data_IF_941490462469
#
_entry.id   IF_941490462469
#
_cell.length_a   1.000
_cell.length_b   1.000
_cell.length_c   1.000
_cell.angle_alpha   90.00
_cell.angle_beta   90.00
_cell.angle_gamma   90.00
#
_symmetry.space_group_name_H-M   'P 1'
#
loop_
_entity.id
_entity.type
_entity.pdbx_description
1 polymer ?
#
# COMPACT_ATOMS: atom_id res chain seq x y z
N UNK A 1 11.72 -12.01 -6.90
CA UNK A 1 11.73 -12.83 -5.67
C UNK A 1 10.27 -13.83 -5.46
N UNK A 2 11.02 -15.03 -4.63
CA UNK A 2 10.12 -15.65 -4.07
C UNK A 2 9.31 -15.68 -3.34
N UNK A 3 8.26 -16.44 -2.87
CA UNK A 3 7.48 -16.46 -1.93
C UNK A 3 8.20 -16.55 -0.05
N UNK A 4 9.17 -16.96 -0.43
CA UNK A 4 10.29 -17.90 0.84
C UNK A 4 11.45 -16.89 1.12
N UNK A 5 11.40 -16.31 0.06
CA UNK A 5 12.53 -15.23 -0.58
C UNK A 5 12.15 -13.94 0.19
N UNK A 6 11.03 -13.61 -0.04
CA UNK A 6 10.47 -12.36 0.23
C UNK A 6 10.40 -12.62 2.11
N UNK A 7 9.32 -14.06 2.44
CA UNK A 7 9.72 -13.58 3.70
C UNK A 7 10.99 -13.79 4.84
N UNK A 8 12.23 -14.51 4.31
CA UNK A 8 13.52 -14.37 4.95
C UNK A 8 13.70 -12.47 4.80
N UNK A 9 13.82 -12.27 3.44
CA UNK A 9 14.51 -10.78 3.60
C UNK A 9 13.38 -9.64 4.53
N UNK A 10 11.97 -9.74 4.83
CA UNK A 10 11.14 -9.29 5.87
C UNK A 10 11.98 -9.40 7.38
N UNK A 11 12.29 -10.30 7.61
CA UNK A 11 13.05 -10.86 8.77
C UNK A 11 14.67 -10.15 9.20
N UNK A 12 15.14 -9.29 8.00
CA UNK A 12 16.86 -8.79 7.88
C UNK A 12 16.09 -7.36 8.60
N UNK A 13 17.83 -7.02 9.05
CA UNK A 13 17.42 -5.51 9.58
C UNK A 13 17.23 -4.33 8.71
N UNK A 14 17.83 -4.54 7.63
CA UNK A 14 17.23 -3.62 6.39
C UNK A 14 16.09 -3.26 6.46
N UNK A 15 15.04 -4.52 6.39
CA UNK A 15 13.46 -4.44 5.56
C UNK A 15 12.86 -3.92 7.49
N UNK A 16 13.56 -4.51 8.42
CA UNK A 16 12.70 -3.61 9.67
C UNK A 16 12.70 -2.18 10.10
N UNK A 17 14.27 -1.85 9.46
CA UNK A 17 14.61 -0.18 9.61
C UNK A 17 14.19 0.57 8.48
N UNK A 18 14.03 0.14 7.41
CA UNK A 18 13.04 1.11 6.20
C UNK A 18 11.83 0.64 6.55
N UNK A 19 10.90 0.01 7.59
CA UNK A 19 9.62 -0.22 7.62
C UNK A 19 9.00 0.67 8.77
N UNK A 20 10.20 0.94 9.55
CA UNK A 20 9.92 2.03 10.85
C UNK A 20 10.43 3.18 10.19
N UNK A 21 11.14 3.90 9.62
CA UNK A 21 11.37 4.56 8.54
C UNK A 21 9.89 5.27 8.18
N UNK A 22 9.31 4.08 7.65
CA UNK A 22 8.26 4.64 6.47
C UNK A 22 6.84 4.76 7.48
N UNK A 23 7.06 3.68 8.49
CA UNK A 23 5.32 4.02 9.48
C UNK A 23 6.10 5.69 9.85
N UNK A 24 6.98 6.19 10.51
CA UNK A 24 6.75 7.34 11.21
C UNK A 24 6.77 8.55 10.42
N UNK A 25 7.67 8.40 8.80
CA UNK A 25 7.40 9.33 8.06
C UNK A 25 5.44 9.82 7.55
N UNK A 26 4.80 9.20 7.91
CA UNK A 26 3.17 8.54 7.97
C UNK A 26 2.49 8.98 9.17
N UNK A 27 3.42 9.32 10.69
CA UNK A 27 2.89 9.80 11.47
C UNK A 27 1.95 8.49 11.97
N UNK A 28 2.53 7.12 11.26
CA UNK A 28 1.26 6.01 11.80
C UNK A 28 -0.13 5.60 11.42
N UNK A 29 -0.12 6.62 10.43
CA UNK A 29 -1.38 6.87 9.29
C UNK A 29 -1.60 6.36 8.25
N UNK A 30 -2.72 4.82 8.32
CA UNK A 30 -2.79 4.70 6.57
C UNK A 30 -3.17 5.69 5.98
N UNK A 31 -2.59 5.57 4.95
CA UNK A 31 -2.63 6.39 3.52
C UNK A 31 -3.80 6.65 2.73
N UNK A 32 -4.07 5.81 2.64
CA UNK A 32 -5.68 5.25 2.09
C UNK A 32 -6.75 5.85 2.81
N UNK A 33 -7.15 5.81 4.30
CA UNK A 33 -8.71 6.04 5.28
C UNK A 33 -7.89 7.10 6.51
N UNK A 34 -6.72 7.29 6.42
CA UNK A 34 -5.91 8.46 7.51
C UNK A 34 -5.84 7.63 9.06
N UNK A 35 -6.49 6.30 9.21
CA UNK A 35 -6.68 5.90 10.35
C UNK A 35 -5.56 5.47 11.15
N UNK A 36 -5.10 6.13 12.45
CA UNK A 36 -3.93 6.20 13.07
C UNK A 36 -4.12 4.72 13.91
N UNK A 37 -2.92 4.43 13.90
CA UNK A 37 -3.07 2.97 14.26
C UNK A 37 -0.87 2.55 14.92
N UNK A 38 -1.36 2.69 16.14
CA UNK A 38 -0.02 1.94 16.88
C UNK A 38 0.88 0.73 16.15
N UNK A 39 -0.09 -0.17 15.92
CA UNK A 39 0.08 -1.80 15.74
C UNK A 39 -0.99 -1.95 14.23
N UNK A 40 -0.85 -2.74 13.82
CA UNK A 40 -1.22 -3.30 12.59
C UNK A 40 -1.62 -2.48 11.30
N UNK A 41 -0.43 -1.80 11.26
CA UNK A 41 -0.05 -0.76 9.50
C UNK A 41 0.87 -1.92 8.89
N UNK A 42 0.78 -1.90 7.58
CA UNK A 42 1.58 -2.89 6.67
C UNK A 42 2.03 -2.01 5.55
N UNK A 43 2.94 -2.64 5.09
CA UNK A 43 4.12 -2.00 3.94
C UNK A 43 3.10 -3.07 2.92
N UNK A 44 2.63 -1.99 1.90
CA UNK A 44 2.03 -2.36 0.63
C UNK A 44 3.02 -2.17 -0.55
N UNK A 45 3.53 -2.77 -1.46
CA UNK A 45 4.43 -2.69 -2.62
C UNK A 45 3.68 -1.89 -3.49
N UNK A 46 4.12 -0.98 -4.24
CA UNK A 46 3.10 -0.31 -5.58
C UNK A 46 4.17 -0.89 -6.71
N UNK A 47 5.33 -0.82 -6.66
CA UNK A 47 6.41 -1.58 -7.44
C UNK A 47 7.01 -2.93 -6.61
N UNK A 48 6.51 -4.10 -7.57
CA UNK A 48 7.13 -5.64 -6.77
C UNK A 48 8.46 -5.71 -7.76
N UNK A 49 9.08 -4.73 -8.99
CA UNK A 49 10.10 -4.83 -9.36
C UNK A 49 11.30 -4.76 -8.18
N UNK A 50 10.62 -3.48 -7.82
CA UNK A 50 11.89 -2.72 -6.08
C UNK A 50 12.03 -3.38 -5.66
N UNK A 51 11.70 -4.91 -5.02
CA UNK A 51 11.45 -5.81 -3.92
C UNK A 51 12.93 -5.55 -3.54
N UNK A 52 12.94 -5.55 -2.12
CA UNK A 52 14.27 -5.16 -1.75
C UNK A 52 15.65 -4.29 -1.97
N UNK A 53 15.07 -3.52 -2.69
CA UNK A 53 15.92 -1.85 -2.72
C UNK A 53 14.46 -0.71 -3.02
N UNK A 54 13.34 -0.95 -2.53
CA UNK A 54 12.42 -0.09 -2.44
C UNK A 54 12.98 0.89 -1.73
N UNK A 55 12.23 1.82 -2.72
CA UNK A 55 12.14 3.80 -2.20
C UNK A 55 10.66 3.85 -1.43
N UNK A 56 10.99 5.38 -1.10
CA UNK A 56 9.43 5.89 -0.53
C UNK A 56 8.42 5.71 -1.47
N UNK A 57 8.40 6.26 -2.51
CA UNK A 57 7.64 6.40 -3.78
C UNK A 57 7.32 4.54 -4.37
N UNK A 58 8.21 3.64 -4.30
CA UNK A 58 7.85 2.17 -4.07
C UNK A 58 6.48 1.64 -3.66
N UNK A 59 6.17 2.35 -2.35
CA UNK A 59 5.59 1.36 -1.28
C UNK A 59 4.20 2.51 -0.91
N UNK A 60 3.42 2.23 -0.07
CA UNK A 60 2.28 2.52 0.91
C UNK A 60 1.99 2.30 2.15
N UNK A 61 2.00 2.96 3.30
CA UNK A 61 1.43 1.91 4.41
C UNK A 61 -0.12 2.56 4.67
N UNK A 62 -0.21 1.05 4.73
CA UNK A 62 -1.78 0.53 4.76
C UNK A 62 -2.44 0.27 6.20
N UNK A 63 -3.76 0.34 6.68
CA UNK A 63 -4.27 -0.43 7.41
C UNK A 63 -4.09 -1.93 6.90
N UNK A 64 -4.70 -2.70 7.69
CA UNK A 64 -5.02 -4.36 7.71
C UNK A 64 -6.04 -4.46 6.49
N UNK A 65 -7.35 -3.53 6.54
CA UNK A 65 -8.06 -3.43 5.97
C UNK A 65 -7.92 -2.78 4.54
N UNK A 66 -7.63 -2.05 4.30
CA UNK A 66 -7.02 -1.38 3.40
C UNK A 66 -6.17 -2.06 2.51
N UNK A 67 -5.18 -1.91 2.77
CA UNK A 67 -4.44 -3.09 2.04
C UNK A 67 -5.06 -4.94 1.94
N UNK A 68 -5.60 -5.16 2.17
CA UNK A 68 -6.48 -6.46 2.03
C UNK A 68 -7.60 -5.60 0.26
N UNK A 69 -7.98 -4.68 -0.05
CA UNK A 69 -9.11 -4.17 -0.35
C UNK A 69 -8.16 -3.63 -1.28
N UNK A 70 -7.26 -2.95 -1.69
CA UNK A 70 -6.37 -2.71 -2.52
C UNK A 70 -5.68 -3.94 -3.09
N UNK A 71 -5.46 -5.14 -2.38
CA UNK A 71 -4.68 -6.41 -2.97
C UNK A 71 -5.86 -7.16 -3.76
N UNK A 72 -6.90 -7.13 -3.29
CA UNK A 72 -8.63 -7.94 -3.89
C UNK A 72 -8.39 -7.01 -5.31
N UNK A 73 -8.67 -5.84 -5.16
CA UNK A 73 -8.91 -5.00 -6.33
C UNK A 73 -8.21 -4.93 -7.87
N UNK A 74 -6.60 -4.84 -7.00
CA UNK A 74 -5.41 -5.43 -8.27
C UNK A 74 -5.37 -6.69 -8.91
N UNK A 75 -5.83 -7.96 -7.97
CA UNK A 75 -5.95 -8.87 -8.55
C UNK A 75 -7.40 -9.22 -9.56
N UNK A 76 -7.97 -8.60 -9.95
CA UNK A 76 -9.09 -8.61 -11.20
C UNK A 76 -8.69 -8.49 -12.23
N UNK A 77 -8.16 -9.55 -13.10
CA UNK A 77 -7.73 -9.45 -14.45
C UNK A 77 -8.69 -8.41 -15.48
N UNK A 78 -10.13 -7.97 -15.11
CA UNK A 78 -10.32 -6.56 -15.86
C UNK A 78 -10.76 -5.31 -15.75
N UNK A 79 -9.67 -5.14 -14.41
CA UNK A 79 -9.76 -3.97 -13.84
C UNK A 79 -8.84 -2.95 -14.21
N UNK A 80 -9.20 -2.10 -14.84
CA UNK A 80 -8.13 -0.78 -14.50
C UNK A 80 -8.61 0.31 -13.66
N UNK A 81 -7.79 0.18 -12.82
CA UNK A 81 -7.86 1.14 -11.36
C UNK A 81 -7.89 2.44 -11.89
N UNK A 82 -7.33 2.85 -13.07
CA UNK A 82 -7.19 4.44 -13.11
C UNK A 82 -8.99 5.28 -14.18
N UNK A 83 -9.29 3.55 -14.77
CA UNK A 83 -10.69 3.59 -15.34
C UNK A 83 -11.49 4.25 -14.46
N UNK A 84 -11.20 3.19 -13.30
CA UNK A 84 -12.06 3.01 -11.89
C UNK A 84 -12.24 4.70 -11.26
N UNK A 85 -10.84 4.94 -10.87
CA UNK A 85 -10.54 6.42 -10.13
C UNK A 85 -11.40 7.51 -10.71
N UNK A 86 -11.33 7.24 -12.14
CA UNK A 86 -12.08 8.16 -13.58
C UNK A 86 -13.30 8.29 -13.16
N UNK A 87 -13.81 7.05 -13.13
CA UNK A 87 -15.32 7.06 -13.18
C UNK A 87 -16.11 7.47 -11.33
N UNK A 88 -15.39 7.19 -10.69
CA UNK A 88 -15.63 8.06 -9.01
C UNK A 88 -15.78 9.09 -9.00
N UNK A 89 -14.92 9.90 -9.68
CA UNK A 89 -14.76 11.09 -9.67
C UNK A 89 -15.69 11.89 -10.71
N UNK A 90 -15.90 11.03 -11.40
CA UNK A 90 -16.69 12.14 -12.18
C UNK A 90 -18.82 11.57 -11.36
N UNK A 91 -18.98 10.79 -10.81
CA UNK A 91 -19.66 10.49 -10.27
C UNK A 91 -19.85 11.13 -8.76
N UNK A 92 -18.76 11.27 -8.44
CA UNK A 92 -19.00 12.42 -7.40
C UNK A 92 -18.86 13.83 -7.56
N UNK A 93 -18.55 14.13 -8.58
CA UNK A 93 -18.42 15.74 -9.46
C UNK A 93 -20.59 16.01 -9.49
N UNK A 94 -21.15 14.54 -10.41
CA UNK A 94 -22.42 14.63 -10.35
C UNK A 94 -23.06 14.67 -9.48
N UNK A 95 -22.66 14.18 -8.08
CA UNK A 95 -23.63 14.03 -7.14
C UNK A 95 -23.64 15.67 -6.57
N UNK A 96 -22.71 16.47 -6.88
CA UNK A 96 -22.80 17.52 -5.89
C UNK A 96 -23.30 18.80 -6.43
N UNK A 97 -23.94 18.42 -7.74
CA UNK A 97 -24.68 19.38 -8.94
C UNK A 97 -26.11 19.17 -8.38
#
# INVERSE_FOLDING_TARGET
MNSKEKKKFRQTKKWKEFRKVMLEKVDYKCQMCSIKKKKGLHIHHINEEAYGKETSSDVVVLCSLCHREIERLLKRKEFDINIYILQLKNYYNESKK
#
